data_IF_839083414765
#
_entry.id   IF_839083414765
#
_cell.length_a   1.000
_cell.length_b   1.000
_cell.length_c   1.000
_cell.angle_alpha   90.00
_cell.angle_beta   90.00
_cell.angle_gamma   90.00
#
_symmetry.space_group_name_H-M   'P 1'
#
loop_
_entity.id
_entity.type
_entity.pdbx_description
1 polymer ?
#
# COMPACT_ATOMS: atom_id res chain seq x y z
N UNK A 1 4.93 22.85 3.56
CA UNK A 1 5.34 21.77 2.94
C UNK A 1 4.18 21.28 1.83
N UNK A 2 4.40 21.28 0.65
CA UNK A 2 2.48 21.45 0.32
C UNK A 2 2.66 22.36 -1.23
N UNK A 3 3.78 22.12 -2.25
CA UNK A 3 3.66 23.02 -3.05
C UNK A 3 3.92 21.58 -4.41
N UNK A 4 4.68 20.54 -4.39
CA UNK A 4 5.29 19.45 -4.88
C UNK A 4 4.28 18.86 -4.61
N UNK A 5 3.18 18.20 -3.62
CA UNK A 5 2.03 17.54 -3.91
C UNK A 5 0.87 18.18 -4.66
N UNK A 6 0.67 19.44 -4.80
CA UNK A 6 -0.11 20.08 -5.53
C UNK A 6 0.57 20.35 -7.08
N UNK A 7 1.46 20.49 -7.41
CA UNK A 7 2.05 20.65 -8.58
C UNK A 7 2.65 19.03 -9.61
N UNK A 8 2.05 17.94 -9.04
CA UNK A 8 2.17 16.77 -9.44
C UNK A 8 0.14 16.66 -9.42
N UNK A 9 -1.13 17.27 -9.44
CA UNK A 9 -2.19 17.44 -9.80
C UNK A 9 -2.13 18.32 -10.84
N UNK A 10 -1.17 19.40 -11.32
CA UNK A 10 -1.52 20.38 -12.52
C UNK A 10 -1.09 19.62 -13.24
N UNK A 11 -0.34 18.44 -14.00
CA UNK A 11 0.13 17.78 -15.39
C UNK A 11 -1.36 17.40 -15.20
N UNK A 12 -1.98 16.27 -14.64
CA UNK A 12 -2.73 15.50 -15.11
C UNK A 12 -4.39 16.09 -15.63
N UNK A 13 -3.98 16.94 -16.22
CA UNK A 13 -5.29 17.57 -16.91
C UNK A 13 -5.67 17.35 -18.13
N UNK A 14 -4.64 16.85 -18.68
CA UNK A 14 -4.83 16.75 -20.12
C UNK A 14 -4.58 15.54 -21.06
N UNK A 15 -4.80 14.18 -20.33
CA UNK A 15 -5.76 13.22 -21.28
C UNK A 15 -7.21 12.22 -20.25
N UNK A 16 -7.93 12.51 -21.06
CA UNK A 16 -9.06 11.96 -20.24
C UNK A 16 -8.85 10.35 -20.00
N UNK A 17 -7.63 9.74 -19.50
CA UNK A 17 -7.32 8.59 -19.71
C UNK A 17 -8.50 7.76 -18.53
N UNK A 18 -8.42 6.32 -18.83
CA UNK A 18 -8.94 5.67 -17.06
C UNK A 18 -7.76 5.76 -16.31
N UNK A 19 -8.88 6.24 -14.77
CA UNK A 19 -7.75 6.05 -14.10
C UNK A 19 -8.12 4.98 -12.84
N UNK A 20 -7.26 4.00 -12.37
CA UNK A 20 -7.87 3.21 -11.38
C UNK A 20 -6.37 3.29 -10.16
N UNK A 21 -7.18 3.34 -8.92
CA UNK A 21 -6.56 3.49 -7.89
C UNK A 21 -6.39 1.75 -6.89
N UNK A 22 -5.38 1.01 -6.68
CA UNK A 22 -5.66 -0.13 -5.89
C UNK A 22 -4.76 0.30 -4.80
N UNK A 23 -5.59 0.11 -3.61
CA UNK A 23 -5.80 0.07 -2.14
C UNK A 23 -5.21 -1.37 -1.61
N UNK A 24 -4.08 -1.04 -0.70
CA UNK A 24 -3.73 -2.34 -0.39
C UNK A 24 -2.48 -2.01 1.21
N UNK A 25 -3.17 -3.20 1.96
CA UNK A 25 -2.25 -3.18 3.63
C UNK A 25 -1.25 -4.43 2.66
N UNK A 26 -0.06 -3.98 2.95
CA UNK A 26 1.10 -4.66 1.73
C UNK A 26 1.51 -5.63 2.99
N UNK A 27 1.46 -6.55 2.70
CA UNK A 27 2.54 -7.87 3.19
C UNK A 27 3.19 -8.45 1.85
N UNK A 28 4.76 -8.36 1.93
CA UNK A 28 5.50 -9.12 0.52
C UNK A 28 5.29 -10.17 -0.25
N UNK A 29 4.87 -11.23 1.05
CA UNK A 29 4.48 -12.70 0.34
C UNK A 29 2.98 -13.22 -0.06
N UNK A 30 1.96 -11.32 0.24
CA UNK A 30 0.36 -11.92 0.45
C UNK A 30 0.25 -11.68 -1.55
N UNK A 31 -0.51 -12.97 -1.40
CA UNK A 31 -1.18 -12.89 -3.03
C UNK A 31 -1.70 -11.58 -3.71
N UNK A 32 -2.38 -10.90 -2.89
CA UNK A 32 -3.10 -9.42 -3.34
C UNK A 32 -1.51 -8.59 -3.82
N UNK A 33 -0.59 -8.55 -2.51
CA UNK A 33 0.43 -7.78 -3.42
C UNK A 33 0.95 -7.84 -4.72
N UNK A 34 1.38 -9.67 -5.07
CA UNK A 34 1.99 -10.13 -6.69
C UNK A 34 0.99 -9.69 -7.49
N UNK A 35 -0.43 -9.91 -7.06
CA UNK A 35 -1.44 -9.72 -8.18
C UNK A 35 -1.63 -8.02 -8.54
N UNK A 36 -1.51 -7.51 -7.35
CA UNK A 36 -1.34 -6.16 -7.33
C UNK A 36 -0.54 -5.31 -8.24
N UNK A 37 0.50 -5.98 -8.28
CA UNK A 37 2.02 -5.15 -9.04
C UNK A 37 1.87 -5.95 -10.29
N UNK A 38 1.47 -7.06 -10.70
CA UNK A 38 1.13 -7.97 -11.96
C UNK A 38 0.14 -6.89 -12.87
N UNK A 39 -0.57 -6.65 -11.60
CA UNK A 39 -2.31 -5.89 -12.85
C UNK A 39 -1.80 -4.29 -13.20
N UNK A 40 -1.07 -4.04 -12.16
CA UNK A 40 -0.79 -2.55 -12.05
C UNK A 40 0.33 -2.12 -13.97
N UNK A 41 1.53 -3.27 -13.73
CA UNK A 41 1.71 -3.30 -14.81
C UNK A 41 1.47 -3.58 -16.43
N UNK A 42 0.40 -4.11 -16.07
CA UNK A 42 -0.17 -4.72 -17.57
C UNK A 42 -1.26 -3.69 -18.00
N UNK A 43 -2.00 -2.65 -16.84
CA UNK A 43 -2.56 -1.96 -16.99
C UNK A 43 -1.88 -0.84 -17.83
N UNK A 44 -0.88 -0.25 -16.74
CA UNK A 44 0.10 0.75 -17.76
C UNK A 44 0.97 0.71 -18.77
N UNK A 45 0.21 -0.53 -19.59
CA UNK A 45 1.29 -0.79 -20.57
C UNK A 45 -0.62 -0.32 -21.61
N UNK A 46 -1.41 0.12 -21.11
CA UNK A 46 -2.77 0.24 -21.66
C UNK A 46 -2.78 1.97 -21.28
N UNK A 47 -4.06 2.62 -21.69
CA UNK A 47 -4.07 3.78 -21.88
C UNK A 47 -4.88 4.09 -20.17
N UNK A 48 -4.49 3.54 -19.29
CA UNK A 48 -4.71 3.70 -17.69
C UNK A 48 -3.66 4.21 -16.94
N UNK A 49 -4.15 5.04 -16.40
CA UNK A 49 -3.27 5.55 -15.11
C UNK A 49 -3.76 4.83 -14.16
N UNK A 50 -2.40 4.13 -13.65
CA UNK A 50 -2.74 3.13 -11.78
C UNK A 50 -1.65 3.86 -11.06
N UNK A 51 -2.47 4.08 -9.99
CA UNK A 51 -2.04 4.62 -8.60
C UNK A 51 -2.11 3.58 -7.59
N UNK A 52 -0.84 2.96 -7.25
CA UNK A 52 -0.75 1.93 -6.07
C UNK A 52 -1.13 2.91 -4.59
N UNK A 53 -1.88 3.00 -3.77
CA UNK A 53 -2.13 3.80 -2.67
C UNK A 53 -1.64 1.87 -1.42
N UNK A 54 -0.25 2.25 -0.89
CA UNK A 54 -0.01 1.41 0.11
C UNK A 54 1.17 1.63 1.36
N UNK A 55 0.02 1.27 2.38
CA UNK A 55 0.90 1.21 3.97
C UNK A 55 1.94 -0.09 3.84
N UNK A 56 2.49 -0.12 4.47
CA UNK A 56 4.02 -1.54 4.91
C UNK A 56 4.52 -0.43 6.16
N UNK A 57 4.71 -1.79 6.96
CA UNK A 57 6.07 -2.08 8.23
C UNK A 57 7.21 -2.46 7.64
N UNK A 58 8.22 -1.50 8.05
CA UNK A 58 9.61 -2.10 7.88
C UNK A 58 10.39 -0.79 7.35
N UNK A 59 12.07 -0.93 7.31
CA UNK A 59 12.98 -0.19 7.04
C UNK A 59 13.52 -0.81 5.49
N UNK A 60 14.02 0.56 4.61
CA UNK A 60 14.44 0.32 3.22
C UNK A 60 15.13 -0.82 3.54
N UNK A 61 14.61 -1.46 2.01
CA UNK A 61 15.53 -2.63 2.00
C UNK A 61 15.18 -3.95 2.38
N UNK A 62 14.05 -3.63 3.67
CA UNK A 62 13.56 -4.70 3.90
C UNK A 62 12.72 -5.26 3.17
N UNK A 63 11.99 -6.48 3.30
CA UNK A 63 11.35 -7.46 2.34
C UNK A 63 9.89 -6.58 2.42
N UNK A 64 9.47 -6.08 3.84
CA UNK A 64 8.04 -5.57 3.96
C UNK A 64 8.14 -4.25 3.73
N UNK A 65 9.29 -3.29 3.35
CA UNK A 65 9.21 -2.04 2.86
C UNK A 65 8.30 -1.89 1.51
N UNK A 66 7.16 -1.77 1.54
CA UNK A 66 6.06 -1.34 -0.02
C UNK A 66 7.09 -0.56 -1.50
N UNK A 67 7.69 0.64 -0.52
CA UNK A 67 8.23 1.29 -1.83
C UNK A 67 9.52 0.31 -2.31
N UNK A 68 10.67 -0.09 -1.52
CA UNK A 68 11.57 -1.12 -2.24
C UNK A 68 10.52 -2.43 -3.09
N UNK A 69 9.72 -3.03 -2.89
CA UNK A 69 8.55 -4.10 -3.34
C UNK A 69 8.38 -3.25 -4.93
N UNK A 70 7.35 -2.13 -4.62
CA UNK A 70 6.53 -1.76 -5.80
C UNK A 70 7.10 -0.71 -6.51
N UNK A 71 9.07 -0.62 -6.60
CA UNK A 71 10.18 0.57 -6.59
C UNK A 71 10.01 1.38 -8.11
N UNK A 72 8.97 -0.13 -9.50
CA UNK A 72 8.91 0.53 -10.64
C UNK A 72 7.61 1.18 -10.97
N UNK A 73 6.30 1.44 -9.60
CA UNK A 73 4.94 1.69 -9.70
C UNK A 73 4.73 3.16 -9.67
N UNK A 74 3.95 3.83 -9.57
CA UNK A 74 3.30 4.61 -9.20
C UNK A 74 2.95 4.79 -7.60
N UNK A 75 3.62 4.75 -6.45
CA UNK A 75 2.99 4.75 -5.49
C UNK A 75 3.12 5.69 -4.38
N UNK A 76 1.63 5.70 -3.62
CA UNK A 76 1.64 6.60 -2.67
C UNK A 76 1.64 5.80 -1.20
N UNK A 77 2.52 5.97 -0.27
CA UNK A 77 2.54 5.52 0.98
C UNK A 77 2.09 6.16 2.05
N UNK A 78 0.99 4.68 2.47
CA UNK A 78 0.33 5.14 4.00
C UNK A 78 1.28 4.93 4.97
N UNK A 79 1.53 6.12 6.01
CA UNK A 79 1.88 5.59 7.03
C UNK A 79 0.97 5.68 8.32
N UNK A 80 1.39 4.45 8.43
CA UNK A 80 0.23 3.86 10.05
C UNK A 80 1.19 3.38 10.90
N UNK A 81 2.26 3.67 10.93
CA UNK A 81 3.24 3.39 12.16
C UNK A 81 3.14 3.80 13.15
N UNK A 82 2.07 5.10 13.41
CA UNK A 82 1.84 5.62 15.12
C UNK A 82 0.94 4.82 15.69
N UNK A 83 0.44 3.49 15.14
CA UNK A 83 -0.66 2.73 15.58
C UNK A 83 0.39 1.59 16.18
N UNK A 84 1.36 1.31 15.67
CA UNK A 84 2.16 0.05 16.12
C UNK A 84 2.34 -0.13 18.06
N UNK A 85 1.48 0.48 18.19
CA UNK A 85 2.14 1.12 19.80
C UNK A 85 0.43 0.17 20.28
N UNK A 86 -0.68 0.01 19.48
CA UNK A 86 -1.70 -0.76 19.40
C UNK A 86 -3.26 -0.13 19.67
N UNK A 87 -3.10 1.81 19.34
CA UNK A 87 -3.76 2.44 19.35
C UNK A 87 -4.96 1.90 18.37
N UNK A 88 -6.25 1.38 18.88
CA UNK A 88 -7.37 1.24 17.60
C UNK A 88 -7.73 2.50 17.24
N UNK A 89 -7.05 3.76 16.93
CA UNK A 89 -7.45 4.79 16.18
C UNK A 89 -6.79 4.86 15.41
N UNK A 90 -7.10 4.37 13.94
CA UNK A 90 -7.20 4.89 12.95
C UNK A 90 -6.41 4.81 11.61
N UNK A 91 -6.33 3.46 11.75
CA UNK A 91 -5.70 2.71 10.90
C UNK A 91 -6.62 2.19 9.49
N UNK A 92 -6.28 3.40 8.40
CA UNK A 92 -7.52 3.48 7.41
C UNK A 92 -7.63 1.78 6.41
N UNK A 93 -7.08 1.09 6.65
CA UNK A 93 -6.81 -0.26 6.34
C UNK A 93 -7.06 -1.64 7.26
N UNK A 94 -7.86 -2.55 6.44
CA UNK A 94 -7.71 -3.39 7.48
C UNK A 94 -6.78 -4.06 7.85
N UNK A 95 -6.84 -5.21 9.11
CA UNK A 95 -5.63 -5.47 9.77
C UNK A 95 -5.15 -7.29 8.65
N UNK A 96 -3.91 -7.48 9.05
CA UNK A 96 -4.07 -8.74 7.93
C UNK A 96 -3.54 -10.32 8.52
N UNK A 97 -4.23 -11.06 7.76
CA UNK A 97 -4.22 -12.50 8.81
C UNK A 97 -2.93 -13.31 8.79
N UNK A 98 -1.93 -12.16 7.96
CA UNK A 98 -0.67 -13.58 8.57
C UNK A 98 0.43 -13.69 9.71
N UNK A 99 -0.22 -12.85 10.35
CA UNK A 99 -0.14 -12.85 12.04
C UNK A 99 0.70 -13.81 12.61
N UNK A 100 1.90 -13.85 12.18
CA UNK A 100 3.23 -15.43 12.84
C UNK A 100 4.42 -14.88 13.99
N UNK A 101 4.81 -15.51 14.20
CA UNK A 101 6.50 -14.75 15.32
C UNK A 101 7.19 -14.54 14.72
N UNK A 102 7.30 -13.22 15.00
CA UNK A 102 8.74 -12.57 14.00
C UNK A 102 8.28 -11.93 12.80
N UNK A 103 7.09 -11.51 12.68
CA UNK A 103 6.09 -10.67 11.29
C UNK A 103 6.30 -9.14 11.69
N UNK A 104 6.49 -8.10 10.84
CA UNK A 104 6.74 -6.83 11.00
C UNK A 104 5.49 -6.60 11.30
N UNK A 105 4.47 -7.18 10.75
CA UNK A 105 2.82 -6.85 10.63
C UNK A 105 1.88 -7.63 11.57
N UNK A 106 1.51 -7.20 12.48
CA UNK A 106 1.10 -8.14 13.59
C UNK A 106 -0.24 -7.51 13.57
N UNK A 107 -1.41 -8.08 13.00
CA UNK A 107 -2.94 -7.19 13.26
C UNK A 107 -4.11 -8.42 12.75
N UNK A 108 -4.07 -9.46 13.42
CA UNK A 108 -5.56 -10.35 13.36
C UNK A 108 -5.00 -11.82 14.42
N UNK A 109 -4.30 -12.50 14.47
CA UNK A 109 -4.41 -13.26 15.47
C UNK A 109 -4.51 -12.92 16.92
N UNK A 110 -5.55 -12.11 17.57
CA UNK A 110 -5.77 -11.60 18.54
C UNK A 110 -7.04 -11.40 18.54
N UNK A 111 -7.77 -11.59 17.61
CA UNK A 111 -9.30 -11.98 17.61
C UNK A 111 -10.04 -13.26 17.58
N UNK A 112 -10.32 -13.87 18.96
CA UNK A 112 -10.76 -15.09 19.21
C UNK A 112 -11.99 -15.04 18.66
N UNK A 113 -12.77 -15.97 18.63
CA UNK A 113 -14.03 -16.46 18.28
C UNK A 113 -15.37 -15.80 19.19
N UNK A 114 -14.71 -15.57 20.50
CA UNK A 114 -15.53 -14.71 21.54
C UNK A 114 -15.67 -12.87 20.86
N UNK A 115 -15.49 -12.94 19.92
CA UNK A 115 -15.32 -11.16 19.84
C UNK A 115 -16.62 -10.89 18.74
#
# INVERSE_FOLDING_TARGET
>A
MTDAFLARQGSARRLRGRRVVVGLFFFPRGGSAQVARALSRALAQTAWEVTLAVGSLGQVGEQTHAPTFFSSDDLVTVDYSPDRQGSEAGVPFQPSYEDRPGAPDRVFATVDDDA
#
